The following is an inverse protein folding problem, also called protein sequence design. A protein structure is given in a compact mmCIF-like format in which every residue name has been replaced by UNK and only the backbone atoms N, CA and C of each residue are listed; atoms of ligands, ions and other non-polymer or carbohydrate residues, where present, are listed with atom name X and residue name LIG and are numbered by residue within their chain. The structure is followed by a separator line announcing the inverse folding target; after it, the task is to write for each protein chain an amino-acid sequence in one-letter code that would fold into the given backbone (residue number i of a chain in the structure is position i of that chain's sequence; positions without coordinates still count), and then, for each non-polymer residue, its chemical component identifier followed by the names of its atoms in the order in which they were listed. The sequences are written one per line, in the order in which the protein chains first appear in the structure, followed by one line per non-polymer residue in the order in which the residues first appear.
data_IF_336172440364
#
_entry.id   IF_336172440364
#
_cell.length_a   1.000
_cell.length_b   1.000
_cell.length_c   1.000
_cell.angle_alpha   90.00
_cell.angle_beta   90.00
_cell.angle_gamma   90.00
#
_symmetry.space_group_name_H-M   'P 1'
#
loop_
_entity.id
_entity.type
_entity.pdbx_description
1 polymer ?
#
# COMPACT_ATOMS: atom_id res chain seq x y z
N UNK A 1 28.35 -28.52 -51.25
CA UNK A 1 27.73 -28.44 -49.35
C UNK A 1 29.22 -28.23 -48.80
N UNK A 2 28.83 -27.37 -47.76
CA UNK A 2 27.32 -27.11 -47.04
C UNK A 2 27.63 -26.22 -46.09
N UNK A 3 26.90 -25.56 -46.03
CA UNK A 3 26.16 -24.04 -45.23
C UNK A 3 26.61 -23.85 -43.97
N UNK A 4 27.56 -23.41 -43.46
CA UNK A 4 27.51 -23.00 -41.54
C UNK A 4 27.45 -21.34 -41.61
N UNK A 5 26.49 -20.61 -41.74
CA UNK A 5 26.04 -19.09 -41.49
C UNK A 5 24.76 -18.84 -40.50
N UNK A 6 24.25 -20.02 -40.40
CA UNK A 6 22.48 -19.54 -40.00
C UNK A 6 22.07 -19.98 -38.49
N UNK A 7 23.20 -20.39 -37.62
CA UNK A 7 22.78 -21.04 -35.97
C UNK A 7 23.23 -20.02 -35.17
N UNK A 8 23.92 -19.12 -35.05
CA UNK A 8 24.61 -18.08 -34.38
C UNK A 8 23.82 -16.94 -34.04
N UNK A 9 22.98 -16.35 -34.69
CA UNK A 9 22.32 -15.29 -34.51
C UNK A 9 20.54 -15.50 -33.98
N UNK A 10 20.31 -16.91 -34.36
CA UNK A 10 19.24 -17.01 -33.12
C UNK A 10 19.25 -17.50 -32.15
N UNK A 11 20.53 -17.88 -31.58
CA UNK A 11 20.77 -17.66 -30.35
C UNK A 11 21.07 -16.97 -29.27
N UNK A 12 21.53 -15.98 -29.65
CA UNK A 12 21.91 -14.70 -29.29
C UNK A 12 20.59 -14.18 -29.20
N UNK A 13 19.57 -14.02 -30.02
CA UNK A 13 18.70 -13.52 -29.75
C UNK A 13 17.49 -13.56 -28.36
N UNK A 14 17.75 -15.28 -29.17
CA UNK A 14 16.56 -16.05 -27.64
C UNK A 14 17.45 -15.92 -26.53
N UNK A 15 18.79 -15.62 -26.36
CA UNK A 15 19.42 -15.07 -24.68
C UNK A 15 19.22 -13.97 -24.57
N UNK A 16 19.22 -12.80 -25.59
CA UNK A 16 18.97 -11.53 -25.22
C UNK A 16 17.55 -11.53 -25.13
N UNK A 17 16.23 -12.52 -25.88
CA UNK A 17 15.32 -11.92 -25.35
C UNK A 17 14.57 -12.84 -23.94
N UNK A 18 15.50 -13.98 -23.44
CA UNK A 18 15.46 -14.55 -22.04
C UNK A 18 16.19 -13.56 -21.14
N UNK A 19 16.80 -12.55 -21.42
CA UNK A 19 17.31 -11.46 -20.55
C UNK A 19 16.72 -10.43 -20.28
N UNK A 20 16.14 -10.26 -21.01
CA UNK A 20 15.02 -8.93 -21.37
C UNK A 20 13.79 -9.57 -20.49
N UNK A 21 13.36 -10.84 -20.78
CA UNK A 21 11.96 -11.41 -19.80
C UNK A 21 12.15 -11.13 -18.29
N UNK A 22 13.34 -11.60 -17.41
CA UNK A 22 13.45 -11.79 -16.38
C UNK A 22 14.13 -10.55 -15.00
N UNK A 23 13.68 -9.59 -15.26
CA UNK A 23 13.29 -8.87 -13.85
C UNK A 23 12.77 -8.91 -13.22
N UNK A 24 11.96 -10.46 -13.00
CA UNK A 24 11.64 -10.82 -11.77
C UNK A 24 12.01 -10.50 -10.60
N UNK A 25 11.41 -9.70 -9.56
CA UNK A 25 11.80 -10.10 -8.53
C UNK A 25 11.00 -10.19 -7.43
N UNK A 26 11.06 -11.63 -6.19
CA UNK A 26 9.91 -11.98 -5.33
C UNK A 26 10.40 -11.19 -3.81
N UNK A 27 8.91 -11.00 -3.18
CA UNK A 27 8.66 -10.29 -2.60
C UNK A 27 8.17 -11.22 -1.46
N UNK A 28 8.29 -11.08 -0.28
CA UNK A 28 7.47 -11.61 1.28
C UNK A 28 6.37 -11.02 2.10
N UNK A 29 5.62 -11.50 2.28
CA UNK A 29 4.77 -10.40 3.03
C UNK A 29 4.42 -11.37 3.66
N UNK A 30 4.68 -10.80 5.67
CA UNK A 30 4.28 -11.14 6.55
C UNK A 30 2.63 -11.61 6.96
N UNK A 31 2.37 -13.08 7.17
CA UNK A 31 0.76 -13.32 7.21
C UNK A 31 0.41 -13.08 8.71
N UNK A 32 0.21 -12.17 9.34
CA UNK A 32 -0.10 -11.68 10.51
C UNK A 32 -1.78 -11.91 10.43
N UNK A 33 -1.75 -12.32 11.99
CA UNK A 33 -3.19 -12.77 12.67
C UNK A 33 -3.48 -12.16 13.63
N UNK A 34 -5.19 -11.31 14.09
CA UNK A 34 -5.05 -10.45 15.07
C UNK A 34 -5.95 -11.60 15.81
N UNK A 35 -6.07 -11.70 17.49
CA UNK A 35 -6.63 -12.36 18.03
C UNK A 35 -6.81 -11.45 19.41
N UNK A 36 -8.20 -10.81 19.19
CA UNK A 36 -8.58 -9.70 19.94
C UNK A 36 -6.96 -8.70 19.89
N UNK A 37 -6.76 -8.34 21.15
CA UNK A 37 -5.18 -7.49 20.80
C UNK A 37 -4.16 -8.08 20.69
N UNK A 38 -3.91 -8.95 20.50
CA UNK A 38 -3.01 -10.22 20.57
C UNK A 38 -2.30 -10.54 18.73
N UNK A 39 -1.38 -9.63 18.01
CA UNK A 39 -0.84 -10.22 16.88
C UNK A 39 0.05 -11.65 17.08
N UNK A 40 -0.22 -11.77 15.66
CA UNK A 40 -0.09 -13.25 15.76
C UNK A 40 0.85 -13.40 14.76
N UNK A 41 2.51 -14.23 14.73
CA UNK A 41 3.27 -14.87 13.31
C UNK A 41 3.14 -15.98 13.73
N UNK A 42 2.49 -16.77 12.63
CA UNK A 42 3.08 -18.00 13.16
C UNK A 42 3.38 -18.84 11.76
N UNK A 43 4.73 -19.42 11.75
CA UNK A 43 5.86 -19.72 10.68
C UNK A 43 5.68 -21.35 10.87
N UNK A 44 4.92 -21.71 11.60
CA UNK A 44 4.71 -23.41 12.08
C UNK A 44 4.25 -24.22 10.17
N UNK A 45 3.64 -23.28 9.63
CA UNK A 45 2.91 -24.11 8.26
C UNK A 45 3.99 -23.66 6.94
N UNK A 46 3.58 -24.43 6.45
CA UNK A 46 4.83 -24.59 4.59
C UNK A 46 4.94 -23.63 3.64
N UNK A 47 3.95 -22.12 4.23
CA UNK A 47 4.48 -21.21 3.90
C UNK A 47 5.36 -20.49 4.65
N UNK A 48 5.60 -20.83 5.82
CA UNK A 48 6.46 -20.10 6.55
C UNK A 48 6.05 -19.01 7.23
N UNK A 49 4.57 -18.35 7.44
CA UNK A 49 4.14 -17.33 7.57
C UNK A 49 4.08 -16.10 6.73
N UNK A 50 4.58 -16.33 5.87
CA UNK A 50 4.30 -15.36 4.46
C UNK A 50 3.72 -15.72 2.87
N UNK A 51 3.47 -14.29 2.27
CA UNK A 51 2.77 -14.69 1.30
C UNK A 51 4.00 -14.23 0.26
N UNK A 52 4.53 -14.83 -0.60
CA UNK A 52 5.27 -15.25 -1.12
C UNK A 52 4.60 -14.77 -2.72
N UNK A 53 5.32 -13.70 -3.45
CA UNK A 53 4.93 -12.70 -4.19
C UNK A 53 6.26 -12.77 -5.48
N UNK A 54 5.86 -13.68 -6.90
CA UNK A 54 6.94 -13.27 -7.67
C UNK A 54 5.92 -12.17 -8.81
N UNK A 55 6.86 -11.22 -8.71
CA UNK A 55 6.05 -10.34 -9.77
C UNK A 55 6.33 -10.42 -11.25
N UNK A 56 6.81 -11.65 -12.07
CA UNK A 56 6.52 -12.31 -13.28
C UNK A 56 5.42 -12.79 -13.43
N UNK A 57 4.78 -13.37 -12.32
CA UNK A 57 3.00 -14.37 -12.51
C UNK A 57 2.03 -13.31 -12.46
N UNK A 58 2.29 -12.18 -11.46
CA UNK A 58 1.22 -11.39 -11.20
C UNK A 58 0.35 -10.64 -12.52
N UNK A 59 -0.85 -10.74 -12.55
CA UNK A 59 -1.46 -9.67 -13.70
C UNK A 59 -1.76 -8.33 -12.94
N UNK A 60 -0.92 -7.04 -13.71
CA UNK A 60 -0.76 -5.68 -13.32
C UNK A 60 -2.09 -5.36 -12.73
N UNK A 61 -2.32 -5.18 -11.65
CA UNK A 61 -3.79 -5.24 -11.19
C UNK A 61 -4.02 -3.62 -11.48
N UNK A 62 -3.42 -2.73 -12.33
CA UNK A 62 -3.76 -1.47 -12.82
C UNK A 62 -3.60 -1.55 -13.98
N UNK A 63 -3.93 -2.22 -14.88
CA UNK A 63 -3.65 -2.13 -16.26
C UNK A 63 -2.62 -1.63 -17.34
N UNK A 64 -1.79 -1.32 -16.31
CA UNK A 64 -0.46 -0.51 -16.79
C UNK A 64 0.51 -1.31 -16.92
N UNK A 65 1.92 -1.36 -17.98
CA UNK A 65 2.95 -2.54 -17.71
C UNK A 65 4.19 -1.38 -17.50
N UNK A 66 5.42 -2.25 -17.45
CA UNK A 66 6.51 -1.48 -17.44
C UNK A 66 6.81 -1.02 -18.14
N UNK A 67 6.39 -1.59 -19.36
CA UNK A 67 6.78 -0.27 -20.76
C UNK A 67 5.82 0.79 -21.21
N UNK A 68 5.35 0.99 -20.51
CA UNK A 68 3.99 1.94 -20.55
C UNK A 68 4.77 3.36 -20.78
N UNK A 69 4.97 4.17 -21.20
CA UNK A 69 5.40 5.55 -21.59
C UNK A 69 4.98 6.30 -20.50
N UNK A 70 3.47 6.23 -19.96
CA UNK A 70 2.63 6.70 -18.46
C UNK A 70 2.42 5.96 -17.61
N UNK A 71 2.09 5.87 -16.49
CA UNK A 71 1.41 5.02 -15.60
C UNK A 71 1.07 5.89 -14.34
N UNK A 72 -0.20 5.50 -14.05
CA UNK A 72 -0.61 6.02 -12.64
C UNK A 72 -1.64 5.02 -11.96
N UNK A 73 -1.83 4.66 -10.61
CA UNK A 73 -2.04 4.20 -9.82
C UNK A 73 -3.24 5.33 -8.93
N UNK A 74 -3.09 6.32 -9.24
CA UNK A 74 -4.28 7.10 -8.70
C UNK A 74 -5.55 6.62 -9.94
N UNK A 75 -6.73 7.18 -9.12
CA UNK A 75 -7.87 7.67 -10.13
C UNK A 75 -7.78 8.57 -11.15
N UNK A 76 -8.61 9.04 -12.17
CA UNK A 76 -8.41 10.03 -13.08
C UNK A 76 -9.15 11.10 -12.29
N UNK A 77 -9.70 11.22 -11.86
CA UNK A 77 -10.55 12.28 -10.87
C UNK A 77 -9.30 13.29 -9.71
N UNK A 78 -8.42 12.57 -9.34
CA UNK A 78 -6.99 13.06 -8.83
C UNK A 78 -6.33 14.10 -10.17
N UNK A 79 -6.13 14.89 -10.29
CA UNK A 79 -5.90 15.84 -10.81
C UNK A 79 -4.53 16.64 -10.29
N UNK A 80 -5.13 17.14 -9.31
CA UNK A 80 -4.68 18.33 -8.22
C UNK A 80 -4.30 18.25 -7.27
N UNK A 81 -3.82 18.64 -6.40
CA UNK A 81 -3.34 18.27 -4.30
C UNK A 81 -5.00 18.34 -4.34
N UNK A 82 -5.11 19.12 -4.24
CA UNK A 82 -6.51 19.86 -3.72
C UNK A 82 -8.17 18.87 -3.58
N UNK A 83 -7.72 17.42 -4.63
CA UNK A 83 -8.21 16.49 -4.75
C UNK A 83 -7.92 15.48 -4.34
N UNK A 84 -7.07 15.43 -2.92
CA UNK A 84 -6.76 14.89 -2.07
C UNK A 84 -7.43 15.22 -0.73
N UNK A 85 -8.51 14.55 -0.16
CA UNK A 85 -8.88 15.09 1.19
C UNK A 85 -8.11 14.99 2.22
N UNK A 86 -7.12 14.35 1.96
CA UNK A 86 -5.76 14.24 3.17
C UNK A 86 -5.36 15.63 3.23
N UNK A 87 -4.80 16.07 1.95
CA UNK A 87 -4.16 17.15 1.43
C UNK A 87 -3.65 18.11 3.09
N UNK A 88 -4.65 18.34 3.29
CA UNK A 88 -4.57 19.12 4.92
C UNK A 88 -4.03 17.94 6.34
N UNK A 89 -3.10 17.96 6.96
CA UNK A 89 -2.38 17.09 8.28
C UNK A 89 -2.62 18.18 9.28
N UNK A 90 -3.17 17.55 10.01
CA UNK A 90 -2.88 18.20 11.96
C UNK A 90 -1.73 18.27 12.06
N UNK A 91 -1.34 19.64 13.16
CA UNK A 91 -0.10 20.05 13.53
C UNK A 91 0.56 19.34 14.20
N UNK A 92 1.30 18.27 13.48
CA UNK A 92 1.86 16.76 14.56
C UNK A 92 3.22 16.92 15.19
N UNK A 93 3.65 18.25 15.09
CA UNK A 93 4.92 18.77 16.00
C UNK A 93 4.85 18.56 17.94
N UNK A 94 3.69 19.18 18.11
CA UNK A 94 3.10 18.93 19.13
C UNK A 94 3.39 17.27 20.03
N UNK A 95 2.78 16.30 19.20
CA UNK A 95 3.40 14.84 19.55
C UNK A 95 4.93 14.45 19.84
N UNK A 96 5.70 15.23 19.33
CA UNK A 96 7.03 14.69 19.56
C UNK A 96 7.89 14.32 21.05
N UNK A 97 7.01 14.93 21.72
CA UNK A 97 7.42 14.10 23.44
C UNK A 97 6.22 13.79 23.71
N UNK A 98 5.06 13.65 23.29
CA UNK A 98 3.68 13.14 23.73
C UNK A 98 3.70 11.34 23.32
N UNK A 99 3.73 11.58 21.90
CA UNK A 99 3.20 9.91 21.43
C UNK A 99 4.23 10.10 19.71
N UNK A 100 4.85 8.81 19.81
CA UNK A 100 5.91 8.79 19.20
C UNK A 100 5.35 8.72 18.03
N UNK A 101 4.34 7.32 17.86
CA UNK A 101 3.77 6.89 16.43
C UNK A 101 2.74 7.96 16.01
N UNK A 102 2.41 9.04 16.61
CA UNK A 102 1.28 10.10 16.08
C UNK A 102 2.32 10.64 15.44
N UNK A 103 3.71 11.31 15.59
CA UNK A 103 4.43 12.47 15.28
C UNK A 103 5.18 11.30 14.14
N UNK A 104 5.42 10.67 14.05
CA UNK A 104 6.18 9.30 13.11
C UNK A 104 4.97 9.24 11.80
N UNK A 105 3.97 9.07 12.57
CA UNK A 105 2.34 8.61 11.62
C UNK A 105 2.40 10.34 10.26
N UNK A 106 2.77 10.93 11.05
CA UNK A 106 2.81 12.46 10.39
C UNK A 106 4.15 12.88 9.05
N UNK A 107 4.99 12.28 9.86
CA UNK A 107 6.39 12.97 9.62
C UNK A 107 6.68 12.39 8.47
N UNK A 108 6.72 10.71 8.92
CA UNK A 108 6.67 9.68 7.47
C UNK A 108 6.31 9.19 6.41
N UNK A 109 5.22 10.32 6.22
CA UNK A 109 4.05 10.25 5.18
C UNK A 109 3.28 8.96 5.70
N UNK A 110 3.27 8.12 6.55
CA UNK A 110 2.51 6.97 6.43
C UNK A 110 0.67 7.96 6.35
N UNK A 111 0.53 8.47 7.25
CA UNK A 111 -0.85 8.85 6.77
C UNK A 111 -1.09 9.52 4.88
N UNK A 112 -0.29 10.05 4.25
CA UNK A 112 -0.47 10.23 3.01
C UNK A 112 -0.56 8.56 2.75
N UNK A 113 0.19 8.07 2.30
CA UNK A 113 0.47 6.47 2.25
C UNK A 113 -0.78 5.72 2.23
N UNK A 114 -1.96 5.87 3.43
CA UNK A 114 -2.86 5.42 3.46
C UNK A 114 -4.03 6.28 3.17
N UNK A 115 -3.95 7.43 3.06
CA UNK A 115 -4.70 7.64 1.88
C UNK A 115 -4.93 7.81 0.49
N UNK A 116 -3.62 7.46 0.24
CA UNK A 116 -3.38 7.08 -1.46
C UNK A 116 -3.64 5.55 -0.95
N UNK A 117 -3.88 4.59 -0.56
CA UNK A 117 -4.30 3.42 -0.46
C UNK A 117 -5.69 3.01 -0.65
N UNK A 118 -6.33 4.32 0.09
CA UNK A 118 -7.60 4.66 -0.38
C UNK A 118 -8.49 4.90 -1.73
N UNK A 119 -7.53 5.72 -2.30
CA UNK A 119 -7.50 6.03 -3.56
C UNK A 119 -7.20 5.05 -4.33
N UNK A 120 -5.99 4.19 -4.51
CA UNK A 120 -5.48 3.46 -5.48
C UNK A 120 -6.18 2.13 -5.62
N UNK A 121 -6.43 1.31 -4.13
CA UNK A 121 -6.81 0.17 -4.28
C UNK A 121 -8.71 0.16 -4.01
N UNK A 122 -9.45 1.33 -3.36
CA UNK A 122 -10.65 1.42 -3.40
C UNK A 122 -10.99 2.39 -3.99
N UNK A 123 -10.41 3.16 -5.06
CA UNK A 123 -11.20 4.80 -5.29
C UNK A 123 -12.48 5.13 -4.73
N UNK A 124 -11.96 5.33 -2.81
CA UNK A 124 -12.38 6.31 -2.30
C UNK A 124 -11.55 7.42 -1.49
N UNK A 125 -12.34 8.59 -1.07
CA UNK A 125 -11.24 9.54 -0.73
C UNK A 125 -11.32 9.08 0.77
N UNK A 126 -9.83 8.99 1.64
CA UNK A 126 -10.15 9.06 3.31
C UNK A 126 -9.29 9.56 3.61
N UNK A 127 -9.49 10.20 4.78
CA UNK A 127 -8.84 11.09 5.70
C UNK A 127 -8.45 10.53 7.13
N UNK A 128 -7.16 9.61 7.08
CA UNK A 128 -6.85 8.06 8.16
C UNK A 128 -6.56 8.88 9.11
N UNK A 129 -7.24 7.98 10.24
CA UNK A 129 -7.44 7.97 11.48
C UNK A 129 -6.08 7.61 12.07
N UNK A 130 -5.53 8.71 12.99
CA UNK A 130 -4.08 8.09 13.91
C UNK A 130 -4.67 7.62 15.14
N UNK A 131 -5.65 8.03 15.30
CA UNK A 131 -6.55 7.89 17.01
C UNK A 131 -7.29 6.10 16.80
N UNK A 132 -7.33 5.95 15.05
CA UNK A 132 -8.37 4.31 15.00
C UNK A 132 -7.03 3.53 14.81
N UNK A 133 -5.82 3.70 14.38
CA UNK A 133 -4.44 3.02 14.14
C UNK A 133 -4.26 2.59 15.35
N UNK A 134 -4.08 3.36 16.59
CA UNK A 134 -3.59 3.28 17.64
C UNK A 134 -4.67 2.39 18.75
N UNK A 135 -5.84 2.87 18.51
CA UNK A 135 -6.58 2.26 20.15
C UNK A 135 -7.11 0.60 19.30
N UNK A 136 -6.95 0.67 18.04
CA UNK A 136 -7.43 -0.86 17.44
C UNK A 136 -6.10 -1.44 17.00
N UNK A 137 -4.79 -0.87 17.41
CA UNK A 137 -3.14 -1.74 17.10
C UNK A 137 -3.39 -2.94 18.15
N UNK A 138 -2.77 -4.02 18.12
CA UNK A 138 -2.01 -4.87 18.71
C UNK A 138 -1.69 -4.62 19.98
N UNK A 139 -2.11 -5.19 20.96
CA UNK A 139 -0.91 -4.50 22.64
C UNK A 139 -0.02 -5.48 22.96
N UNK A 140 0.11 -6.91 22.04
CA UNK A 140 0.99 -7.75 22.30
C UNK A 140 1.05 -8.33 21.10
N UNK A 141 2.89 -9.21 20.94
CA UNK A 141 3.16 -9.45 20.11
C UNK A 141 3.37 -11.30 20.52
N UNK A 142 3.50 -11.98 19.13
CA UNK A 142 3.53 -13.95 19.47
C UNK A 142 3.87 -13.81 18.24
N UNK A 143 5.28 -14.49 18.62
CA UNK A 143 5.25 -15.66 17.38
C UNK A 143 5.45 -17.43 17.77
N UNK A 144 5.35 -17.79 16.63
CA UNK A 144 4.63 -19.58 16.64
C UNK A 144 5.91 -19.93 15.35
N UNK A 145 7.04 -20.54 16.12
CA UNK A 145 8.31 -20.82 15.09
C UNK A 145 7.71 -22.08 14.68
N UNK A 146 8.81 -22.53 13.46
CA UNK A 146 8.67 -23.55 12.70
C UNK A 146 7.97 -24.92 13.24
N UNK A 147 8.64 -25.59 14.43
CA UNK A 147 8.00 -26.75 15.14
C UNK A 147 6.96 -26.69 15.89
N UNK A 148 5.73 -25.49 15.73
CA UNK A 148 5.18 -25.07 16.84
C UNK A 148 5.51 -24.44 18.19
N UNK A 149 6.92 -24.09 18.03
CA UNK A 149 7.34 -24.00 19.62
C UNK A 149 6.41 -22.18 19.44
N UNK A 150 6.26 -21.67 20.71
CA UNK A 150 5.54 -20.26 21.20
C UNK A 150 6.67 -19.77 21.92
N UNK A 151 7.21 -18.83 21.21
CA UNK A 151 8.11 -17.34 21.61
C UNK A 151 7.72 -16.63 22.87
N UNK A 152 8.19 -16.17 23.17
CA UNK A 152 8.10 -15.01 24.10
C UNK A 152 6.94 -14.09 23.35
N UNK A 153 6.25 -13.57 24.68
CA UNK A 153 5.15 -12.67 24.15
C UNK A 153 5.27 -11.01 24.21
N UNK A 154 5.77 -10.51 23.72
CA UNK A 154 6.09 -8.73 23.56
C UNK A 154 5.23 -7.98 24.16
N UNK A 155 5.45 -7.08 24.83
CA UNK A 155 4.23 -6.39 25.22
C UNK A 155 4.15 -5.24 23.86
N UNK A 156 3.44 -4.49 23.35
CA UNK A 156 3.50 -3.15 22.55
C UNK A 156 3.06 -2.01 23.42
N UNK A 157 2.98 -2.20 25.03
CA UNK A 157 2.10 -0.83 25.39
C UNK A 157 3.31 0.14 26.23
N UNK A 158 3.28 1.36 26.14
CA UNK A 158 2.47 1.71 25.76
C UNK A 158 2.02 2.35 24.06
N UNK A 159 0.78 2.10 23.40
CA UNK A 159 0.53 1.99 22.13
C UNK A 159 1.13 3.36 21.74
N UNK A 160 1.57 4.47 22.31
CA UNK A 160 2.51 5.70 21.50
C UNK A 160 3.71 5.50 21.51
N UNK A 161 4.58 4.56 22.48
CA UNK A 161 5.93 4.05 21.88
C UNK A 161 6.13 2.93 20.72
N UNK A 162 4.90 2.26 20.38
CA UNK A 162 5.12 1.66 19.07
C UNK A 162 5.55 2.06 18.02
N UNK A 163 6.45 1.53 16.90
CA UNK A 163 6.69 1.97 15.76
C UNK A 163 5.66 2.34 14.89
N UNK A 164 5.45 2.92 14.16
CA UNK A 164 4.26 3.25 13.24
C UNK A 164 4.87 2.63 12.10
N UNK A 165 5.38 1.93 11.39
CA UNK A 165 5.52 1.17 10.38
C UNK A 165 5.51 -0.21 10.76
N UNK A 166 4.91 -0.82 12.06
CA UNK A 166 5.44 -1.71 12.26
C UNK A 166 3.56 -2.17 12.93
N UNK A 167 3.31 -2.91 12.50
CA UNK A 167 2.02 -3.85 12.30
C UNK A 167 0.80 -2.42 12.12
N UNK A 168 0.55 -1.78 11.54
CA UNK A 168 -0.60 -0.68 11.58
C UNK A 168 -2.00 -1.21 10.63
N UNK A 169 -1.60 -2.12 9.57
CA UNK A 169 -1.73 -2.76 8.58
C UNK A 169 -3.39 -3.60 9.12
N UNK A 170 -3.54 -4.02 10.04
CA UNK A 170 -4.06 -5.09 10.23
C UNK A 170 -5.81 -4.85 10.24
N UNK A 171 -5.94 -4.00 10.32
CA UNK A 171 -7.26 -3.07 10.90
C UNK A 171 -7.66 -2.68 10.10
N UNK A 172 -7.06 -2.04 8.72
CA UNK A 172 -7.03 -1.42 7.78
C UNK A 172 -7.33 0.27 8.82
N UNK A 173 -7.82 1.27 7.78
CA UNK A 173 -8.27 2.75 7.63
C UNK A 173 -9.41 3.00 7.71
N UNK A 174 -9.35 3.80 8.81
CA UNK A 174 -10.86 4.33 8.99
C UNK A 174 -10.94 6.14 8.79
N UNK A 175 -11.70 6.89 7.68
CA UNK A 175 -11.96 7.87 8.22
C UNK A 175 -12.05 8.59 9.37
N UNK A 176 -11.46 9.66 9.47
CA UNK A 176 -11.32 10.38 10.89
C UNK A 176 -12.76 11.06 11.00
N UNK A 177 -13.86 11.37 10.30
CA UNK A 177 -15.25 11.59 10.40
C UNK A 177 -15.91 10.35 11.18
N UNK A 178 -15.69 9.52 10.76
CA UNK A 178 -16.46 8.42 11.52
C UNK A 178 -15.94 8.32 12.72
N UNK A 179 -14.15 8.18 12.88
CA UNK A 179 -13.91 8.01 13.93
C UNK A 179 -14.30 8.25 14.92
N UNK A 180 -13.77 9.52 14.56
CA UNK A 180 -13.66 11.11 15.77
C UNK A 180 -12.53 11.52 16.18
N UNK A 181 -12.16 12.81 16.93
CA UNK A 181 -11.20 12.98 17.53
C UNK A 181 -10.86 13.61 18.89
N UNK A 182 -11.76 12.89 19.80
CA UNK A 182 -12.25 13.02 20.74
C UNK A 182 -11.50 11.69 21.66
N UNK A 183 -10.67 10.89 21.01
CA UNK A 183 -10.58 9.88 21.99
C UNK A 183 -9.40 10.33 22.29
N UNK A 184 -8.65 9.51 23.30
CA UNK A 184 -7.38 9.15 23.95
C UNK A 184 -6.45 8.19 23.01
N UNK A 185 -5.08 8.64 22.78
CA UNK A 185 -4.11 6.90 21.78
C UNK A 185 -4.38 6.00 23.38
N UNK A 186 -4.81 4.38 23.31
CA UNK A 186 -4.89 3.48 23.79
C UNK A 186 -6.36 3.16 24.06
N UNK A 187 -7.32 4.14 23.83
CA UNK A 187 -8.77 3.82 24.15
C UNK A 187 -9.31 2.52 23.83
N UNK A 188 -10.02 1.95 24.35
CA UNK A 188 -10.90 0.73 23.35
C UNK A 188 -11.17 1.23 22.06
N UNK A 189 -10.71 0.33 21.29
CA UNK A 189 -11.09 0.85 19.84
C UNK A 189 -12.74 0.46 19.68
N UNK A 190 -12.81 1.07 18.38
CA UNK A 190 -14.58 1.39 18.66
C UNK A 190 -15.51 0.82 17.38
N UNK A 191 -16.70 0.34 18.03
CA UNK A 191 -16.97 -0.42 16.81
C UNK A 191 -18.62 0.09 15.93
N UNK A 192 -18.54 1.59 16.34
CA UNK A 192 -19.12 2.63 15.54
C UNK A 192 -18.91 3.94 15.29
N UNK A 193 -19.27 4.63 14.32
CA UNK A 193 -18.87 5.98 13.90
C UNK A 193 -19.31 6.81 15.04
N UNK A 194 -19.14 8.24 14.76
CA UNK A 194 -19.42 9.62 16.35
C UNK A 194 -21.35 9.34 15.63
N UNK A 195 -21.50 8.89 14.55
CA UNK A 195 -23.03 9.72 14.32
C UNK A 195 -23.85 8.31 15.25
N UNK A 196 -23.20 7.30 15.42
CA UNK A 196 -23.87 5.88 16.05
C UNK A 196 -23.96 4.42 14.69
N UNK A 197 -23.23 5.32 13.21
CA UNK A 197 -23.51 3.93 12.51
C UNK A 197 -22.54 3.35 12.74
N UNK A 198 -22.12 1.99 11.91
CA UNK A 198 -21.46 1.09 11.89
C UNK A 198 -20.05 1.34 11.23
N UNK A 199 -18.96 1.38 12.39
CA UNK A 199 -17.38 1.65 11.60
C UNK A 199 -17.28 0.70 10.43
N UNK A 200 -16.63 1.25 9.30
CA UNK A 200 -16.39 0.87 8.21
C UNK A 200 -15.04 0.95 7.90
N UNK A 201 -13.73 0.11 8.02
CA UNK A 201 -12.33 -0.19 7.59
C UNK A 201 -11.97 -0.51 6.16
N UNK A 202 -11.09 -0.13 6.07
CA UNK A 202 -10.38 -0.31 4.56
C UNK A 202 -9.25 -0.52 4.58
N UNK A 203 -9.18 -2.18 3.55
CA UNK A 203 -7.46 -2.40 3.60
C UNK A 203 -7.05 -3.32 4.89
N UNK A 204 -8.40 -3.65 5.42
CA UNK A 204 -8.08 -5.02 6.39
C UNK A 204 -7.85 -6.21 5.79
N UNK A 205 -7.67 -6.32 5.07
CA UNK A 205 -6.99 -8.02 4.22
C UNK A 205 -5.76 -7.62 2.96
N UNK A 206 -5.27 -6.07 3.06
CA UNK A 206 -4.18 -5.89 2.66
C UNK A 206 -2.67 -6.55 3.47
N UNK A 207 -2.10 -7.37 2.98
CA UNK A 207 -0.65 -7.43 3.53
C UNK A 207 0.32 -6.24 3.50
N UNK A 208 1.18 -5.96 4.38
CA UNK A 208 2.25 -4.72 4.37
C UNK A 208 3.37 -5.41 4.22
N UNK A 209 4.05 -5.35 3.73
CA UNK A 209 5.82 -5.03 3.50
C UNK A 209 6.62 -4.15 3.59
N UNK A 210 7.39 -4.09 4.93
CA UNK A 210 8.52 -3.15 5.05
C UNK A 210 9.55 -3.68 4.20
N UNK A 211 10.50 -2.72 3.55
CA UNK A 211 11.36 -3.63 2.57
C UNK A 211 13.27 -2.51 2.62
N UNK A 212 14.09 -3.24 3.64
CA UNK A 212 15.67 -2.05 3.88
C UNK A 212 16.14 -2.69 2.69
N UNK A 213 16.11 -2.97 1.48
CA UNK A 213 16.31 -3.04 0.48
C UNK A 213 16.82 -2.27 -0.37
N UNK A 214 17.65 -1.61 -1.22
CA UNK A 214 17.71 -0.97 -2.49
C UNK A 214 17.04 -0.96 -3.69
N UNK A 215 15.77 -0.39 -3.96
CA UNK A 215 15.05 -0.50 -4.94
C UNK A 215 15.35 0.10 -6.07
N UNK A 216 16.42 -0.22 -6.92
CA UNK A 216 16.40 0.65 -8.08
C UNK A 216 15.55 1.03 -8.96
N UNK A 217 15.40 1.67 -9.70
CA UNK A 217 14.98 2.08 -10.90
C UNK A 217 13.56 1.37 -11.44
N UNK A 218 14.01 -0.30 -11.94
CA UNK A 218 13.27 -1.00 -12.49
C UNK A 218 12.42 -1.54 -11.49
N UNK A 219 12.85 -1.70 -10.26
CA UNK A 219 12.15 -2.53 -9.29
C UNK A 219 11.23 -1.58 -8.37
N UNK A 220 11.05 -0.01 -8.66
CA UNK A 220 9.75 0.87 -8.24
C UNK A 220 8.99 0.61 -9.64
N UNK A 221 9.38 0.61 -10.87
CA UNK A 221 8.50 0.78 -12.04
C UNK A 221 7.73 -1.05 -11.90
N UNK A 222 8.30 -2.16 -11.62
CA UNK A 222 7.89 -3.43 -11.02
C UNK A 222 6.75 -3.31 -9.78
N UNK A 223 7.67 -2.58 -8.78
CA UNK A 223 6.29 -2.22 -7.86
C UNK A 223 5.01 -1.51 -8.40
N UNK A 224 5.40 -0.34 -8.73
CA UNK A 224 3.97 0.55 -9.12
C UNK A 224 2.99 -0.43 -9.79
N UNK A 225 3.08 -0.95 -10.60
CA UNK A 225 2.48 -1.71 -11.65
C UNK A 225 1.66 -2.98 -10.82
N UNK A 226 2.61 -3.56 -10.04
CA UNK A 226 2.08 -4.86 -9.58
C UNK A 226 1.33 -4.61 -8.01
N UNK A 227 2.03 -3.73 -7.16
CA UNK A 227 1.49 -3.36 -6.20
C UNK A 227 1.01 -1.73 -5.66
N UNK A 228 0.69 -1.15 -6.49
CA UNK A 228 -0.08 0.28 -6.28
C UNK A 228 1.22 0.80 -5.86
N UNK A 229 0.90 2.39 -4.64
CA UNK A 229 2.01 3.11 -4.46
C UNK A 229 2.76 2.90 -3.23
N UNK A 230 3.64 3.36 -3.77
CA UNK A 230 4.49 2.73 -2.80
C UNK A 230 5.75 4.12 -1.81
N UNK A 231 5.27 3.46 -0.37
CA UNK A 231 6.23 5.05 0.31
C UNK A 231 7.54 4.51 0.10
N UNK A 232 8.34 5.38 -0.58
CA UNK A 232 9.83 5.39 -0.70
C UNK A 232 10.92 6.24 0.06
N UNK A 233 11.96 5.98 0.89
CA UNK A 233 12.80 6.71 1.00
C UNK A 233 13.73 6.84 -0.05
N UNK A 234 14.43 7.25 -0.45
CA UNK A 234 15.67 7.53 -1.39
C UNK A 234 16.85 8.02 -0.78
N UNK A 235 17.75 7.08 -1.43
CA UNK A 235 19.31 7.49 -0.66
C UNK A 235 19.58 8.74 -0.38
N UNK A 236 19.90 9.01 0.95
CA UNK A 236 20.59 10.47 1.09
C UNK A 236 19.19 11.64 1.26
N UNK A 237 17.94 10.92 1.02
CA UNK A 237 17.00 12.12 1.28
C UNK A 237 16.41 11.66 2.88
N UNK A 238 15.83 12.67 3.87
CA UNK A 238 15.64 12.56 5.07
C UNK A 238 14.05 12.20 5.53
N UNK A 239 13.28 12.43 4.36
CA UNK A 239 12.26 12.38 4.38
C UNK A 239 11.53 11.21 3.25
N UNK A 240 10.53 10.67 3.70
CA UNK A 240 9.72 9.49 2.73
C UNK A 240 8.65 10.40 1.93
N UNK A 241 8.62 9.68 0.29
CA UNK A 241 7.49 10.08 -0.88
C UNK A 241 6.64 9.37 -0.94
N UNK A 242 5.44 9.61 -1.37
CA UNK A 242 4.62 8.17 -1.91
C UNK A 242 4.58 8.74 -3.75
N UNK A 243 5.18 7.47 -4.16
CA UNK A 243 5.33 7.36 -5.45
C UNK A 243 3.38 6.57 -6.15
N UNK A 244 3.26 6.68 -7.00
CA UNK A 244 1.96 6.51 -7.52
C UNK A 244 2.58 6.46 -9.36
N UNK A 245 3.53 6.70 -9.82
CA UNK A 245 3.47 6.61 -11.28
C UNK A 245 4.98 7.10 -12.03
N UNK A 246 4.28 6.89 -13.23
CA UNK A 246 5.41 7.31 -13.85
C UNK A 246 4.98 8.12 -15.35
N UNK A 247 6.00 9.17 -16.38
CA UNK A 247 5.61 9.53 -17.23
C UNK A 247 6.73 9.53 -17.60
N UNK A 248 7.21 9.64 -19.35
CA UNK A 248 8.04 9.18 -19.91
C UNK A 248 8.31 10.71 -20.79
N UNK A 249 9.20 11.61 -20.55
CA UNK A 249 9.13 12.90 -21.87
C UNK A 249 10.55 12.93 -22.46
N UNK A 250 10.58 12.98 -23.63
CA UNK A 250 12.43 13.24 -24.57
C UNK A 250 13.18 11.93 -24.19
N UNK A 251 12.65 10.69 -23.84
CA UNK A 251 13.23 9.23 -23.23
C UNK A 251 13.65 9.24 -22.09
N UNK A 252 13.01 10.79 -21.15
CA UNK A 252 13.71 10.13 -19.97
C UNK A 252 12.22 10.32 -18.96
N UNK A 253 12.68 9.22 -17.81
CA UNK A 253 11.35 9.26 -16.93
C UNK A 253 11.59 9.82 -16.10
N UNK A 254 10.40 10.32 -16.07
CA UNK A 254 10.09 10.81 -14.48
C UNK A 254 8.90 10.28 -13.21
N UNK A 255 9.36 10.24 -12.71
CA UNK A 255 8.92 9.78 -11.44
C UNK A 255 7.55 9.76 -10.71
N UNK A 256 6.37 10.16 -11.12
CA UNK A 256 5.37 10.78 -10.41
C UNK A 256 5.40 10.53 -8.74
N UNK A 257 5.37 11.28 -8.17
CA UNK A 257 5.58 11.25 -6.22
C UNK A 257 5.28 12.68 -5.78
N UNK A 258 4.76 12.41 -4.64
CA UNK A 258 4.23 13.64 -4.25
C UNK A 258 4.94 13.74 -2.43
N UNK A 259 4.90 14.89 -1.90
CA UNK A 259 5.93 15.13 -0.63
C UNK A 259 5.02 15.93 -0.33
N UNK A 260 5.27 16.22 0.98
CA UNK A 260 4.76 17.01 2.25
C UNK A 260 5.47 18.46 2.07
N UNK A 261 5.00 19.42 2.12
CA UNK A 261 5.84 21.25 2.27
C UNK A 261 5.69 21.23 4.04
N UNK A 262 6.52 22.40 3.74
CA UNK A 262 7.06 22.47 5.60
C UNK A 262 5.41 23.96 5.60
N UNK A 263 4.14 23.93 4.62
CA UNK A 263 3.28 24.58 4.97
C UNK A 263 2.19 23.22 5.65
N UNK A 264 2.68 22.21 5.44
CA UNK A 264 1.89 20.96 5.42
C UNK A 264 0.65 20.68 4.61
N UNK A 265 1.17 21.15 3.44
CA UNK A 265 0.10 21.06 2.18
C UNK A 265 0.99 19.62 1.39
N UNK A 266 0.34 18.72 0.40
CA UNK A 266 0.69 17.87 -0.23
C UNK A 266 1.39 18.51 -1.65
N UNK A 267 2.27 18.79 -1.95
CA UNK A 267 3.08 19.14 -3.38
C UNK A 267 3.56 17.86 -4.20
N UNK A 268 2.36 18.06 -5.47
CA UNK A 268 3.42 16.44 -6.60
C UNK A 268 4.12 16.96 -7.12
N UNK A 269 5.33 16.07 -6.97
CA UNK A 269 6.97 16.07 -7.74
C UNK A 269 6.74 15.48 -8.88
N UNK A 270 7.68 15.62 -9.58
CA UNK A 270 8.35 14.73 -10.47
C UNK A 270 9.70 14.56 -10.59
N UNK A 271 10.37 13.86 -10.60
CA UNK A 271 11.71 13.71 -10.24
C UNK A 271 12.47 12.80 -11.30
N UNK A 272 13.45 13.35 -12.25
CA UNK A 272 13.60 12.98 -13.65
C UNK A 272 15.08 11.64 -12.90
N UNK A 273 14.91 10.21 -13.45
CA UNK A 273 15.78 9.28 -13.03
C UNK A 273 16.74 9.40 -13.45
N UNK A 274 17.56 10.26 -13.44
CA UNK A 274 18.98 9.90 -14.06
C UNK A 274 20.05 11.02 -13.15
N UNK A 275 21.29 10.53 -12.74
CA UNK A 275 20.77 9.27 -11.93
C UNK A 275 19.93 9.09 -11.06
N UNK A 276 18.66 8.01 -11.30
CA UNK A 276 17.59 7.59 -10.12
C UNK A 276 18.66 7.43 -9.27
N UNK A 277 18.05 7.80 -7.64
CA UNK A 277 18.51 7.63 -6.59
C UNK A 277 18.01 6.26 -5.91
N UNK A 278 18.42 5.30 -5.88
CA UNK A 278 17.97 3.81 -5.18
C UNK A 278 16.69 4.18 -4.04
N UNK A 279 15.61 3.88 -3.83
CA UNK A 279 14.75 3.60 -2.68
C UNK A 279 15.62 2.69 -1.55
N UNK A 280 16.33 3.15 -0.16
CA UNK A 280 17.15 2.37 0.48
C UNK A 280 15.68 2.20 1.35
N UNK A 281 14.91 2.60 1.78
CA UNK A 281 13.73 2.00 2.66
C UNK A 281 12.33 1.86 1.59
N UNK A 282 11.50 0.50 1.18
CA UNK A 282 10.37 1.34 0.93
C UNK A 282 9.09 0.29 1.37
N UNK A 283 8.08 0.86 1.51
CA UNK A 283 6.71 0.58 2.61
C UNK A 283 5.87 0.05 1.02
N UNK A 284 5.24 -1.24 1.28
CA UNK A 284 4.36 -1.79 0.48
C UNK A 284 3.06 -2.53 0.63
N UNK A 285 2.15 -2.66 -0.20
CA UNK A 285 1.22 -3.55 0.37
C UNK A 285 0.74 -4.08 -0.80
N UNK A 286 -0.02 -5.10 -0.70
CA UNK A 286 0.03 -6.61 -1.23
C UNK A 286 -1.84 -7.28 -1.13
N UNK A 287 -2.52 -6.79 -1.78
CA UNK A 287 -4.24 -7.42 -1.84
C UNK A 287 -4.83 -7.40 -3.11
N UNK A 288 -6.16 -7.77 -2.80
CA UNK A 288 -7.31 -7.39 -3.74
C UNK A 288 -7.81 -6.23 -3.80
N UNK A 289 -7.74 -5.48 -4.91
CA UNK A 289 -8.61 -4.04 -5.56
C UNK A 289 -9.64 -4.37 -5.89
N UNK A 290 -10.92 -3.35 -4.94
CA UNK A 290 -12.18 -2.95 -4.67
C UNK A 290 -12.51 -1.86 -5.17
N UNK A 291 -13.68 -1.62 -6.37
CA UNK A 291 -14.14 -0.36 -6.79
C UNK A 291 -14.87 0.24 -5.86
N UNK A 292 -14.85 1.03 -4.77
CA UNK A 292 -16.17 1.40 -3.82
C UNK A 292 -16.07 3.23 -3.58
N UNK A 293 -16.28 3.50 -5.19
CA UNK A 293 -16.38 5.11 -4.81
C UNK A 293 -17.52 5.12 -4.54
N UNK A 294 -18.78 4.21 -4.81
CA UNK A 294 -20.08 4.23 -4.33
C UNK A 294 -20.66 4.60 -2.93
N UNK A 295 -18.96 4.58 -2.14
CA UNK A 295 -19.04 4.40 -0.93
C UNK A 295 -18.24 5.51 -0.31
N UNK A 296 -17.67 6.56 -0.64
CA UNK A 296 -16.60 7.25 -0.40
C UNK A 296 -17.39 8.27 0.04
N UNK A 297 -16.90 8.48 1.24
CA UNK A 297 -17.55 9.62 2.50
C UNK A 297 -17.22 11.18 2.00
N UNK A 298 -16.26 11.40 0.83
CA UNK A 298 -16.08 12.74 -0.11
C UNK A 298 -17.12 13.09 -0.60
N UNK A 299 -17.11 11.76 -1.56
CA UNK A 299 -17.68 12.53 -2.52
C UNK A 299 -19.00 12.96 -2.02
N UNK A 300 -19.01 14.20 -2.82
CA UNK A 300 -20.30 15.29 -2.76
C UNK A 300 -21.65 14.09 -3.25
N UNK A 301 -22.75 14.12 -2.62
CA UNK A 301 -24.04 13.56 -2.95
C UNK A 301 -24.92 14.48 -4.21
N UNK A 302 -23.93 15.68 -4.90
CA UNK A 302 -24.70 16.32 -5.59
C UNK A 302 -24.25 16.07 -7.06
N UNK A 303 -25.24 15.00 -7.45
CA UNK A 303 -24.68 14.37 -9.26
C UNK A 303 -25.09 13.00 -9.69
N UNK A 304 -25.23 12.24 -8.49
CA UNK A 304 -25.79 10.75 -9.35
C UNK A 304 -26.92 10.46 -8.27
N UNK A 305 -28.29 10.70 -8.72
CA UNK A 305 -29.59 10.43 -7.94
C UNK A 305 -29.44 8.94 -7.65
N UNK A 306 -29.29 8.05 -6.87
CA UNK A 306 -28.97 6.60 -6.29
C UNK A 306 -29.90 5.97 -7.03
N UNK A 307 -29.60 5.31 -8.28
CA UNK A 307 -30.50 4.38 -8.76
C UNK A 307 -29.65 2.93 -8.11
N UNK A 308 -30.42 2.55 -6.55
CA UNK A 308 -29.65 1.29 -6.59
C UNK A 308 -30.50 0.46 -7.69
N UNK A 309 -29.29 -0.42 -8.40
CA UNK A 309 -29.51 -1.42 -9.14
C UNK A 309 -28.28 -2.53 -8.26
N UNK A 310 -29.61 -3.26 -7.43
CA UNK A 310 -28.57 -4.65 -7.07
C UNK A 310 -29.04 -5.83 -8.28
N UNK A 311 -28.16 -6.02 -8.87
CA UNK A 311 -27.97 -6.80 -9.86
C UNK A 311 -27.16 -7.94 -9.21
N UNK A 312 -28.15 -8.65 -8.50
CA UNK A 312 -27.53 -10.07 -8.14
C UNK A 312 -27.08 -10.56 -9.15
N UNK A 313 -25.51 -10.65 -9.86
CA UNK A 313 -25.27 -12.03 -10.67
C UNK A 313 -24.66 -12.85 -9.68
N UNK A 314 -25.42 -13.54 -9.47
CA UNK A 314 -25.20 -15.27 -9.22
C UNK A 314 -24.75 -15.85 -10.54
N UNK A 315 -23.72 -15.40 -10.48
CA UNK A 315 -23.55 -16.58 -11.92
C UNK A 315 -23.02 -18.08 -11.37
N UNK A 316 -23.97 -18.58 -11.19
CA UNK A 316 -24.18 -20.16 -11.33
C UNK A 316 -23.06 -20.59 -12.43
N UNK A 317 -22.29 -21.24 -11.20
CA UNK A 317 -21.52 -22.31 -12.86
C UNK A 317 -21.91 -23.50 -12.30
N UNK A 318 -22.66 -24.01 -12.66
CA UNK A 318 -23.19 -25.62 -13.32
C UNK A 318 -23.13 -25.80 -14.85
N UNK A 319 -22.09 -26.69 -15.22
CA UNK A 319 -22.38 -27.78 -15.84
C UNK A 319 -22.24 -28.93 -15.65
N UNK A 320 -23.67 -29.71 -16.00
CA UNK A 320 -23.61 -31.12 -15.87
C UNK A 320 -23.37 -31.57 -17.21
N UNK A 321 -22.94 -32.80 -16.72
CA UNK A 321 -22.61 -33.82 -18.05
C UNK A 321 -21.95 -33.81 -19.11
N UNK A 322 -20.84 -34.95 -18.95
CA UNK A 322 -20.81 -35.41 -19.88
C UNK A 322 -19.78 -37.32 -19.35
N UNK A 323 -20.42 -38.07 -19.46
CA UNK A 323 -19.74 -39.76 -19.41
C UNK A 323 -20.01 -39.65 -18.27
#
# INVERSE_FOLDING_TARGET
MLRFSDMTFNKLLLILALAILSNAYILDFPKYRLEGTQLIWDYSGSDQGVVTVDTSKLTSPWNGKTTDESFTVLPERIKITSNLVFDARPNFASYEDICDFRYYYYASSIYDFWGTIGLAYYNISVIPSDLHFLNCHPRSYKEIGPSGQVGDIDQLEPVCDQDVSLYPVLRGMVDTSCYGTAEKAGDACKATCTDGSALKAFGTYLLYGAYDDSFNENDLKLALVNFGPVLGRKANNEYFEVFYGWKTTESKIYYLSFVRGNDGHISFTSDHSSPFQNIEEAYIVYGTRQDLSAQDPHLNASGVVRAVLSLIAAVLVLPALLI
#
